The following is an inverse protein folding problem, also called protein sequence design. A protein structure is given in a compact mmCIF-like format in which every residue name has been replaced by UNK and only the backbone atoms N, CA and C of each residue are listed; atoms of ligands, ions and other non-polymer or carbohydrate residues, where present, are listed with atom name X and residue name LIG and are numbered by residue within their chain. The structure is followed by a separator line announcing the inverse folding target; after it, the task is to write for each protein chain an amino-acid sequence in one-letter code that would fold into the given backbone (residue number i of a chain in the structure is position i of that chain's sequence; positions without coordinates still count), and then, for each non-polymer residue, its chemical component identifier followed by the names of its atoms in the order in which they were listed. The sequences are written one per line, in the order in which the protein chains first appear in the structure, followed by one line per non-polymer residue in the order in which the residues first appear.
data_IF_362866521311
#
_entry.id   IF_362866521311
#
_cell.length_a   1.000
_cell.length_b   1.000
_cell.length_c   1.000
_cell.angle_alpha   90.00
_cell.angle_beta   90.00
_cell.angle_gamma   90.00
#
_symmetry.space_group_name_H-M   'P 1'
#
loop_
_entity.id
_entity.type
_entity.pdbx_description
1 polymer ?
#
# COMPACT_ATOMS: atom_id res chain seq x y z
N UNK A 1 -28.53 15.27 40.94
CA UNK A 1 -27.60 16.10 39.97
C UNK A 1 -26.56 15.09 39.40
N UNK A 2 -26.62 14.49 38.37
CA UNK A 2 -25.69 13.72 38.01
C UNK A 2 -24.89 14.19 36.62
N UNK A 3 -23.80 14.25 36.95
CA UNK A 3 -23.00 15.28 35.13
C UNK A 3 -22.37 13.79 34.64
N UNK A 4 -22.88 14.49 33.02
CA UNK A 4 -22.48 13.09 32.32
C UNK A 4 -21.15 12.59 32.03
N UNK A 5 -20.43 11.62 31.95
CA UNK A 5 -19.08 11.47 31.90
C UNK A 5 -18.67 11.83 30.34
N UNK A 6 -18.40 12.82 29.99
CA UNK A 6 -17.86 13.43 28.74
C UNK A 6 -16.98 12.59 27.99
N UNK A 7 -16.75 11.14 27.72
CA UNK A 7 -15.64 10.90 27.37
C UNK A 7 -14.82 11.33 26.12
N UNK A 8 -13.50 11.60 26.20
CA UNK A 8 -13.07 12.26 25.38
C UNK A 8 -13.01 12.01 24.30
N UNK A 9 -13.13 12.26 22.75
CA UNK A 9 -13.01 11.61 21.64
C UNK A 9 -11.83 10.91 21.35
N UNK A 10 -11.87 9.23 21.48
CA UNK A 10 -10.55 8.45 21.10
C UNK A 10 -9.93 8.66 20.41
N UNK A 11 -8.73 9.43 20.27
CA UNK A 11 -7.53 9.59 19.59
C UNK A 11 -6.58 8.15 19.32
N UNK A 12 -7.73 7.28 18.38
CA UNK A 12 -7.37 6.10 18.26
C UNK A 12 -6.26 5.93 16.71
N UNK A 13 -5.17 5.53 16.62
CA UNK A 13 -4.64 5.23 15.77
C UNK A 13 -4.95 4.51 14.77
N UNK A 14 -5.93 3.39 15.30
CA UNK A 14 -6.50 2.58 14.02
C UNK A 14 -7.29 3.54 12.84
N UNK A 15 -7.59 4.68 13.33
CA UNK A 15 -8.59 5.31 12.08
C UNK A 15 -7.21 5.63 11.05
N UNK A 16 -6.43 6.04 11.46
CA UNK A 16 -5.18 6.20 10.41
C UNK A 16 -4.87 5.17 9.60
N UNK A 17 -4.91 3.92 10.17
CA UNK A 17 -4.45 2.97 9.98
C UNK A 17 -5.49 2.00 8.82
N UNK A 18 -6.49 2.31 9.00
CA UNK A 18 -7.50 1.90 8.36
C UNK A 18 -7.60 2.73 6.85
N UNK A 19 -7.25 3.86 7.26
CA UNK A 19 -7.39 4.95 5.53
C UNK A 19 -6.52 4.47 4.84
N UNK A 20 -4.93 4.01 4.90
CA UNK A 20 -4.29 4.04 4.01
C UNK A 20 -4.28 2.55 3.14
N UNK A 21 -5.17 1.68 3.61
CA UNK A 21 -5.48 0.57 2.82
C UNK A 21 -6.49 0.68 2.11
N UNK A 22 -7.70 1.40 2.90
CA UNK A 22 -9.06 2.16 1.81
C UNK A 22 -8.63 2.88 1.04
N UNK A 23 -8.00 3.89 1.41
CA UNK A 23 -7.13 4.78 0.22
C UNK A 23 -6.94 4.62 -1.02
N UNK A 24 -5.59 3.48 -0.66
CA UNK A 24 -5.14 2.47 -1.83
C UNK A 24 -6.18 2.05 -2.75
N UNK A 25 -7.09 1.25 -2.23
CA UNK A 25 -7.89 0.41 -3.21
C UNK A 25 -9.05 1.38 -3.66
N UNK A 26 -9.20 2.64 -3.11
CA UNK A 26 -10.11 3.56 -4.07
C UNK A 26 -9.29 4.26 -5.19
N UNK A 27 -8.22 4.03 -4.62
CA UNK A 27 -6.81 4.83 -6.04
C UNK A 27 -6.81 3.78 -7.01
N UNK A 28 -6.65 2.49 -7.01
CA UNK A 28 -6.67 1.47 -7.99
C UNK A 28 -8.21 1.25 -8.91
N UNK A 29 -9.27 1.35 -7.46
CA UNK A 29 -10.62 1.04 -8.26
C UNK A 29 -10.74 2.57 -9.51
N UNK A 30 -10.32 3.61 -9.41
CA UNK A 30 -10.90 4.74 -10.22
C UNK A 30 -9.97 4.33 -11.60
N UNK A 31 -8.79 3.43 -11.63
CA UNK A 31 -8.50 3.17 -13.04
C UNK A 31 -9.53 2.05 -13.61
N UNK A 32 -9.39 0.56 -12.89
CA UNK A 32 -10.65 -0.40 -13.51
C UNK A 32 -11.31 -0.85 -12.03
N UNK A 33 -12.31 -1.68 -12.52
CA UNK A 33 -12.73 -2.47 -10.95
C UNK A 33 -11.73 -3.64 -10.83
N UNK A 34 -11.36 -3.85 -9.68
CA UNK A 34 -10.74 -4.33 -8.79
C UNK A 34 -11.35 -6.14 -8.78
N UNK A 35 -10.84 -7.12 -9.34
CA UNK A 35 -10.77 -8.35 -8.90
C UNK A 35 -10.19 -9.18 -7.41
N UNK A 36 -9.75 -8.56 -7.35
CA UNK A 36 -8.20 -9.13 -6.24
C UNK A 36 -7.24 -7.97 -5.89
N UNK A 37 -7.37 -7.69 -4.36
CA UNK A 37 -6.85 -6.62 -3.81
C UNK A 37 -6.26 -7.17 -2.45
N UNK A 38 -4.46 -6.76 -2.24
CA UNK A 38 -3.77 -6.67 -1.07
C UNK A 38 -2.95 -5.82 -1.08
N UNK A 39 -3.15 -5.01 0.65
CA UNK A 39 -1.84 -3.93 0.55
C UNK A 39 -1.72 -4.68 2.04
N UNK A 40 -0.80 -5.29 3.11
CA UNK A 40 -0.48 -5.32 3.80
C UNK A 40 -0.90 -4.37 5.48
N UNK A 41 -0.96 -4.72 6.50
CA UNK A 41 -1.35 -3.92 7.32
C UNK A 41 -0.21 -2.97 7.67
N UNK A 42 0.16 -1.44 7.84
CA UNK A 42 0.93 -0.67 8.39
C UNK A 42 1.50 -1.48 9.50
N UNK A 43 1.23 -1.73 10.40
CA UNK A 43 2.06 -2.48 12.10
C UNK A 43 0.83 -3.59 12.14
N UNK A 44 1.79 -4.66 12.62
CA UNK A 44 1.07 -5.68 13.37
C UNK A 44 0.16 -5.59 14.52
N UNK A 45 -1.19 -6.16 14.16
CA UNK A 45 -1.97 -5.36 15.48
C UNK A 45 -1.41 -6.27 16.67
N UNK A 46 -1.01 -7.22 17.07
CA UNK A 46 -0.40 -7.80 18.06
C UNK A 46 0.92 -7.26 19.11
N UNK A 47 1.88 -6.53 17.75
CA UNK A 47 3.54 -6.72 18.06
C UNK A 47 3.50 -5.27 17.82
N UNK A 48 2.34 -4.73 17.34
CA UNK A 48 3.28 -3.21 16.80
C UNK A 48 4.60 -2.90 15.85
N UNK A 49 5.09 -3.89 15.58
CA UNK A 49 6.00 -3.93 14.73
C UNK A 49 5.70 -3.75 13.16
N UNK A 50 6.05 -2.40 12.22
CA UNK A 50 6.13 -2.10 11.11
C UNK A 50 6.05 -3.28 9.81
N UNK A 51 4.92 -3.34 9.27
CA UNK A 51 5.02 -4.27 8.54
C UNK A 51 5.55 -4.38 7.01
N UNK A 52 6.51 -4.64 6.71
CA UNK A 52 7.00 -4.40 4.98
C UNK A 52 5.82 -4.20 3.95
N UNK A 53 5.64 -2.76 3.68
CA UNK A 53 4.79 -1.85 2.48
C UNK A 53 5.16 -2.53 1.07
N UNK A 54 3.69 -2.99 0.69
CA UNK A 54 3.88 -3.51 -0.85
C UNK A 54 1.97 -3.27 -0.88
N UNK A 55 1.87 -3.14 -2.10
CA UNK A 55 0.64 -3.19 -2.84
C UNK A 55 0.65 -4.37 -4.02
N UNK A 56 -0.75 -4.97 -3.95
CA UNK A 56 -0.73 -6.32 -4.63
C UNK A 56 -2.48 -5.89 -5.41
N UNK A 57 -2.57 -6.12 -6.51
CA UNK A 57 -3.88 -6.24 -7.09
C UNK A 57 -3.86 -6.57 -8.80
N UNK A 58 -5.19 -7.15 -9.00
CA UNK A 58 -5.48 -7.61 -10.32
C UNK A 58 -6.88 -7.17 -10.60
N UNK A 59 -7.05 -6.06 -11.80
CA UNK A 59 -7.96 -5.56 -12.64
C UNK A 59 -9.25 -6.89 -12.82
N UNK A 60 -10.32 -6.80 -13.00
CA UNK A 60 -11.31 -7.60 -13.26
C UNK A 60 -11.07 -7.91 -14.99
N UNK A 61 -11.09 -7.05 -15.47
CA UNK A 61 -10.20 -7.03 -16.91
C UNK A 61 -9.19 -6.73 -17.26
N UNK A 62 -7.77 -7.28 -18.36
CA UNK A 62 -6.55 -6.76 -17.82
C UNK A 62 -6.71 -5.26 -18.54
N UNK A 63 -6.09 -4.47 -18.29
CA UNK A 63 -5.69 -3.22 -18.37
C UNK A 63 -4.43 -2.63 -19.03
N UNK A 64 -3.65 -3.68 -19.48
CA UNK A 64 -1.54 -3.46 -19.60
C UNK A 64 -1.81 -1.80 -19.94
N UNK A 65 -2.53 -0.98 -20.75
CA UNK A 65 -2.69 0.81 -20.99
C UNK A 65 -2.31 1.57 -19.78
N UNK A 66 -2.47 1.32 -18.70
CA UNK A 66 -2.11 1.61 -17.41
C UNK A 66 -1.11 1.38 -16.53
N UNK A 67 0.12 -0.03 -17.13
CA UNK A 67 1.44 -0.51 -16.99
C UNK A 67 2.03 0.65 -16.77
N UNK A 68 2.65 1.44 -17.58
CA UNK A 68 3.57 2.62 -18.08
C UNK A 68 2.77 3.42 -16.67
N UNK A 69 2.00 3.92 -16.04
CA UNK A 69 1.65 4.54 -14.73
C UNK A 69 2.51 4.00 -13.79
N UNK A 70 1.92 2.67 -13.61
CA UNK A 70 2.32 1.87 -12.15
C UNK A 70 4.34 2.16 -12.42
N UNK A 71 4.50 1.41 -13.45
CA UNK A 71 5.84 1.50 -13.60
C UNK A 71 6.52 3.31 -12.93
N UNK A 72 5.94 4.12 -14.01
CA UNK A 72 6.76 5.50 -13.92
C UNK A 72 6.79 5.80 -11.33
N UNK A 73 4.78 5.41 -11.25
CA UNK A 73 5.25 5.48 -10.28
C UNK A 73 6.13 4.97 -9.02
N UNK A 74 6.14 3.36 -9.39
CA UNK A 74 7.41 2.92 -8.40
C UNK A 74 8.36 3.46 -8.58
N UNK A 75 8.63 4.11 -9.97
CA UNK A 75 10.56 4.13 -10.66
C UNK A 75 10.63 5.71 -9.60
N UNK A 76 9.81 6.80 -9.72
CA UNK A 76 9.89 8.18 -9.35
C UNK A 76 9.08 9.07 -8.05
N UNK A 77 8.39 8.12 -7.89
CA UNK A 77 7.74 8.76 -6.39
C UNK A 77 8.27 8.22 -5.52
N UNK A 78 9.45 7.27 -5.38
CA UNK A 78 9.70 6.59 -3.89
C UNK A 78 11.28 7.59 -3.56
N UNK A 79 11.81 7.78 -2.25
CA UNK A 79 12.92 8.45 -2.29
C UNK A 79 13.79 7.91 -1.04
N UNK A 80 13.34 7.27 -0.45
CA UNK A 80 14.28 6.44 0.24
C UNK A 80 14.49 5.07 0.41
N UNK A 81 14.25 4.13 -0.73
CA UNK A 81 14.58 2.97 -0.83
C UNK A 81 13.97 2.70 -2.13
N UNK A 82 14.61 1.72 -2.72
CA UNK A 82 14.13 1.39 -4.57
C UNK A 82 12.69 0.67 -4.21
N UNK A 83 12.09 0.45 -5.28
CA UNK A 83 11.02 -0.29 -5.75
C UNK A 83 10.40 -0.50 -7.00
N UNK A 84 9.96 -1.68 -7.16
CA UNK A 84 9.85 -1.86 -8.70
C UNK A 84 8.10 -2.76 -9.16
N UNK A 85 7.65 -2.06 -9.90
CA UNK A 85 6.41 -2.39 -10.38
C UNK A 85 7.08 -3.95 -11.21
N UNK A 86 5.76 -4.92 -10.90
CA UNK A 86 5.89 -6.18 -11.48
C UNK A 86 4.49 -6.61 -12.53
N UNK A 87 4.25 -6.63 -13.36
CA UNK A 87 2.90 -7.21 -14.31
C UNK A 87 3.04 -8.39 -14.35
N UNK A 88 2.55 -9.75 -13.64
CA UNK A 88 2.24 -10.98 -13.75
C UNK A 88 0.65 -11.00 -13.87
N UNK A 89 0.29 -12.62 -13.09
CA UNK A 89 -0.71 -12.65 -12.80
C UNK A 89 -1.83 -11.67 -11.77
N UNK A 90 -0.91 -11.39 -10.99
CA UNK A 90 -0.85 -10.57 -9.67
C UNK A 90 -0.29 -9.43 -10.02
N UNK A 91 -0.67 -7.68 -10.24
CA UNK A 91 0.25 -6.58 -10.39
C UNK A 91 1.19 -6.17 -8.94
N UNK A 92 1.80 -5.67 -8.96
CA UNK A 92 2.92 -5.41 -7.48
C UNK A 92 3.54 -4.53 -7.89
N UNK A 93 3.48 -3.59 -6.38
CA UNK A 93 4.57 -2.78 -6.28
C UNK A 93 4.75 -3.13 -5.27
N UNK A 94 6.17 -3.38 -4.79
CA UNK A 94 7.05 -3.59 -3.59
C UNK A 94 8.66 -2.97 -3.78
N UNK A 95 9.27 -3.08 -2.75
CA UNK A 95 10.45 -2.83 -2.27
C UNK A 95 11.48 -3.98 -2.97
N UNK A 96 12.48 -3.28 -3.57
CA UNK A 96 13.49 -4.03 -4.82
C UNK A 96 13.69 -5.52 -3.59
N UNK A 97 13.93 -4.69 -2.36
CA UNK A 97 14.87 -5.77 -1.53
C UNK A 97 13.95 -7.03 -1.29
N UNK A 98 12.47 -6.72 -1.52
CA UNK A 98 11.49 -8.03 -0.59
C UNK A 98 11.70 -8.60 -2.32
N UNK A 99 11.78 -8.05 -3.36
CA UNK A 99 11.95 -9.04 -4.61
C UNK A 99 13.20 -9.84 -4.57
N UNK A 100 14.44 -9.46 -3.90
CA UNK A 100 15.25 -10.05 -3.73
C UNK A 100 15.80 -11.19 -3.33
N UNK A 101 14.88 -10.75 -1.85
CA UNK A 101 15.05 -11.65 -0.70
C UNK A 101 13.81 -12.84 -1.33
N UNK A 102 13.22 -12.74 -1.70
CA UNK A 102 12.08 -13.61 -2.22
C UNK A 102 12.65 -14.26 -3.05
N UNK A 103 13.60 -13.99 -3.90
CA UNK A 103 14.46 -14.94 -4.86
C UNK A 103 15.19 -16.06 -4.30
N UNK A 104 16.45 -15.14 -3.25
CA UNK A 104 17.23 -15.93 -2.75
C UNK A 104 16.09 -17.17 -1.54
N UNK A 105 14.86 -16.86 -1.37
CA UNK A 105 14.22 -17.70 -0.59
C UNK A 105 13.15 -18.81 -1.02
N UNK A 106 13.52 -19.33 -2.72
CA UNK A 106 13.35 -20.25 -3.89
C UNK A 106 11.85 -19.64 -3.72
N UNK A 107 11.18 -18.22 -3.59
CA UNK A 107 10.13 -17.63 -4.12
C UNK A 107 9.30 -17.54 -2.91
N UNK A 108 9.70 -17.75 -1.87
CA UNK A 108 8.76 -18.02 -0.33
C UNK A 108 8.78 -16.56 -0.11
N UNK A 109 7.46 -15.80 -0.59
CA UNK A 109 7.21 -14.25 -0.12
C UNK A 109 7.08 -14.55 1.22
N UNK A 110 6.01 -15.04 2.02
CA UNK A 110 6.17 -14.93 2.85
C UNK A 110 7.17 -14.87 4.38
N UNK A 111 8.34 -15.82 3.65
CA UNK A 111 9.68 -15.62 4.36
C UNK A 111 10.39 -14.84 4.03
N UNK A 112 10.20 -14.28 3.35
CA UNK A 112 10.97 -12.86 2.66
C UNK A 112 10.63 -11.40 3.58
N UNK A 113 8.78 -11.19 3.33
CA UNK A 113 8.52 -10.26 4.48
C UNK A 113 9.00 -10.47 5.66
N UNK A 114 8.84 -11.61 6.20
CA UNK A 114 9.27 -11.86 7.58
C UNK A 114 10.80 -11.72 7.68
N UNK A 115 11.69 -11.80 6.68
CA UNK A 115 13.38 -11.31 6.71
C UNK A 115 13.26 -10.29 6.80
N UNK A 116 12.83 -9.44 5.75
CA UNK A 116 12.85 -7.66 5.55
C UNK A 116 12.16 -7.18 6.99
N UNK A 117 11.38 -7.45 7.30
CA UNK A 117 10.88 -6.85 8.63
C UNK A 117 11.18 -6.66 9.66
N UNK A 118 12.40 -7.59 9.84
CA UNK A 118 13.56 -7.64 11.28
C UNK A 118 14.07 -5.93 11.19
N UNK A 119 14.37 -5.40 10.35
CA UNK A 119 15.09 -4.49 9.10
C UNK A 119 13.69 -2.81 9.49
N UNK A 120 13.46 -2.83 11.05
CA UNK A 120 12.53 -1.79 11.15
C UNK A 120 12.64 -0.08 10.69
N UNK A 121 13.74 -0.44 10.49
CA UNK A 121 13.78 1.36 9.85
C UNK A 121 13.81 1.33 8.20
N UNK A 122 14.17 0.43 7.57
CA UNK A 122 13.90 -0.12 6.25
C UNK A 122 12.25 -0.46 6.08
N UNK A 123 11.34 -1.19 7.09
CA UNK A 123 9.78 -1.18 6.81
C UNK A 123 9.28 0.56 6.79
N UNK A 124 10.04 1.32 8.07
CA UNK A 124 9.34 2.69 8.11
C UNK A 124 9.40 3.62 6.81
N UNK A 125 10.97 3.27 6.23
CA UNK A 125 10.77 3.83 5.01
C UNK A 125 10.22 3.64 3.77
N UNK A 126 10.09 2.68 3.97
CA UNK A 126 9.24 2.12 2.65
C UNK A 126 7.97 2.71 2.92
N UNK A 127 7.30 2.20 4.28
CA UNK A 127 5.89 3.12 4.58
C UNK A 127 5.83 4.40 4.25
N UNK A 128 7.04 5.38 4.38
CA UNK A 128 6.50 6.11 3.74
C UNK A 128 6.86 6.73 2.37
N UNK A 129 7.55 5.65 1.42
CA UNK A 129 7.33 5.91 0.02
C UNK A 129 6.20 4.91 -0.33
N UNK A 130 5.54 4.86 -0.04
CA UNK A 130 4.13 3.72 0.14
C UNK A 130 3.45 5.25 -0.23
N UNK A 131 3.36 6.06 0.44
CA UNK A 131 2.46 7.35 0.54
C UNK A 131 3.05 8.21 -0.82
N UNK A 132 4.15 8.05 -1.11
CA UNK A 132 4.56 9.16 -2.29
C UNK A 132 3.74 8.35 -3.64
N UNK A 133 4.14 7.19 -3.56
CA UNK A 133 3.75 6.45 -4.72
C UNK A 133 1.91 6.03 -4.90
N UNK A 134 1.11 6.17 -3.89
CA UNK A 134 -0.59 6.72 -3.66
C UNK A 134 -0.90 7.80 -3.84
N UNK A 135 -0.08 8.86 -3.53
CA UNK A 135 -0.42 10.58 -3.97
C UNK A 135 -0.23 10.08 -5.65
N UNK A 136 1.11 9.83 -6.15
CA UNK A 136 1.27 10.21 -7.66
C UNK A 136 0.37 9.16 -8.02
N UNK A 137 -0.05 7.68 -8.49
CA UNK A 137 -0.94 7.42 -8.33
C UNK A 137 -2.32 7.94 -8.29
N UNK A 138 -3.00 8.56 -7.43
CA UNK A 138 -3.98 9.14 -7.24
C UNK A 138 -4.44 10.38 -8.15
N UNK A 139 -3.06 10.98 -8.42
CA UNK A 139 -3.12 12.45 -8.85
C UNK A 139 -2.74 12.30 -10.78
N UNK A 140 -2.78 10.49 -10.81
CA UNK A 140 -2.13 10.22 -12.50
C UNK A 140 -4.31 9.31 -12.54
N UNK A 141 -4.67 9.26 -11.38
CA UNK A 141 -6.01 8.63 -11.82
C UNK A 141 -6.80 9.75 -12.90
N UNK A 142 -7.60 8.34 -13.97
CA UNK A 142 -8.38 9.01 -15.10
C UNK A 142 -9.09 9.22 -14.91
N UNK A 143 -10.06 9.31 -13.45
CA UNK A 143 -11.38 9.15 -13.14
C UNK A 143 -11.14 9.35 -11.18
N UNK A 144 -10.67 11.01 -11.13
CA UNK A 144 -10.30 11.92 -9.62
C UNK A 144 -11.90 12.08 -9.28
N UNK A 145 -12.89 12.20 -9.72
CA UNK A 145 -14.55 11.76 -9.27
C UNK A 145 -14.35 10.74 -8.18
N UNK A 146 -13.89 9.85 -8.82
CA UNK A 146 -14.77 8.89 -7.97
C UNK A 146 -13.57 8.31 -6.47
N UNK A 147 -12.65 9.30 -6.53
CA UNK A 147 -12.29 9.85 -5.46
C UNK A 147 -12.69 10.45 -4.18
N UNK A 148 -13.53 11.42 -4.97
CA UNK A 148 -14.01 12.76 -4.16
C UNK A 148 -15.13 12.36 -3.19
N UNK A 149 -15.87 11.22 -4.12
CA UNK A 149 -17.30 10.43 -3.41
C UNK A 149 -16.75 9.77 -1.53
N UNK A 150 -15.59 9.58 -1.80
CA UNK A 150 -15.37 8.16 -0.38
C UNK A 150 -15.07 9.59 0.77
N UNK A 151 -14.97 10.76 0.41
CA UNK A 151 -14.63 11.92 1.62
C UNK A 151 -15.83 13.10 2.21
N UNK A 152 -17.21 12.51 1.68
CA UNK A 152 -18.00 13.32 2.32
C UNK A 152 -18.96 12.68 2.96
#
# INVERSE_FOLDING_TARGET
MEYPLTTPPSSDPEGLRTDRVLRAKAILNSYAPLFWFRHPLERHPRFGYLQIAHLGWRFADPRDEFMPVFEAAAREAPRHVDWVFKAARNWLILPTRLTEETRRNGGNFSHAQATVREDQEYCLAAAQDMELILRRLAAASPNPGLLGEMTA
#
